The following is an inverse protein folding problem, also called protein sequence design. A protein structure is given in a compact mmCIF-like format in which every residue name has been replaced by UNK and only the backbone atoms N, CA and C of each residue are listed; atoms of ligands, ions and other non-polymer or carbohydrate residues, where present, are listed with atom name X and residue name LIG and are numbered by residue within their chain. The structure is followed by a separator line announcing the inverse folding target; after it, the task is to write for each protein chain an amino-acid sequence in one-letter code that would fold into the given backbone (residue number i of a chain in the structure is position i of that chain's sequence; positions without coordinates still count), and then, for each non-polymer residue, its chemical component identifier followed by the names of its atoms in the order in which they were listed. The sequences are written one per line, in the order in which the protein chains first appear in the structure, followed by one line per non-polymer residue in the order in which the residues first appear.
data_IF_238251985789
#
_entry.id   IF_238251985789
#
_cell.length_a   1.000
_cell.length_b   1.000
_cell.length_c   1.000
_cell.angle_alpha   90.00
_cell.angle_beta   90.00
_cell.angle_gamma   90.00
#
_symmetry.space_group_name_H-M   'P 1'
#
loop_
_entity.id
_entity.type
_entity.pdbx_description
1 polymer ?
#
# COMPACT_ATOMS: atom_id res chain seq x y z
N UNK A 1 -1.59 -18.44 37.65
CA UNK A 1 -2.58 -17.87 37.91
C UNK A 1 -1.60 -16.65 37.36
N UNK A 2 -1.75 -15.91 38.00
CA UNK A 2 -0.80 -14.40 38.08
C UNK A 2 0.17 -14.86 37.29
N UNK A 3 1.57 -15.74 36.97
CA UNK A 3 2.04 -15.24 36.06
C UNK A 3 1.71 -16.03 34.76
N UNK A 4 0.89 -16.59 34.25
CA UNK A 4 -0.20 -16.98 33.18
C UNK A 4 -1.34 -15.88 32.33
N UNK A 5 -1.19 -15.06 33.12
CA UNK A 5 -1.82 -13.91 32.86
C UNK A 5 -0.76 -12.53 32.57
N UNK A 6 -0.08 -12.56 33.24
CA UNK A 6 1.38 -11.70 32.74
C UNK A 6 1.53 -12.56 31.49
N UNK A 7 2.11 -13.31 31.09
CA UNK A 7 2.93 -13.54 29.89
C UNK A 7 1.90 -13.65 28.76
N UNK A 8 0.53 -13.93 28.85
CA UNK A 8 -0.78 -14.05 27.85
C UNK A 8 -0.63 -11.86 27.62
N UNK A 9 -0.33 -11.16 28.67
CA UNK A 9 -0.34 -9.83 28.03
C UNK A 9 0.67 -9.30 27.52
N UNK A 10 2.08 -9.70 27.62
CA UNK A 10 3.18 -9.28 26.85
C UNK A 10 3.09 -10.26 25.53
N UNK A 11 2.72 -11.57 25.14
CA UNK A 11 2.38 -12.02 24.43
C UNK A 11 1.27 -11.26 23.32
N UNK A 12 0.59 -10.52 24.01
CA UNK A 12 -0.76 -9.92 23.34
C UNK A 12 -0.06 -7.97 22.74
N UNK A 13 0.71 -7.84 23.54
CA UNK A 13 1.82 -6.41 23.36
C UNK A 13 2.45 -7.15 22.37
N UNK A 14 3.28 -7.34 22.49
CA UNK A 14 4.14 -7.75 21.10
C UNK A 14 3.38 -8.34 19.73
N UNK A 15 2.44 -8.72 20.51
CA UNK A 15 1.60 -9.29 18.66
C UNK A 15 1.02 -7.47 17.97
N UNK A 16 0.82 -6.23 19.06
CA UNK A 16 0.06 -5.40 18.73
C UNK A 16 1.29 -4.28 17.47
N UNK A 17 2.40 -4.45 18.43
CA UNK A 17 3.53 -3.75 17.52
C UNK A 17 3.83 -4.39 16.34
N UNK A 18 3.47 -5.74 15.62
CA UNK A 18 3.61 -5.93 14.64
C UNK A 18 2.61 -5.76 13.57
N UNK A 19 1.86 -4.84 13.87
CA UNK A 19 0.91 -4.67 13.38
C UNK A 19 1.44 -3.84 11.77
N UNK A 20 1.58 -3.81 10.85
CA UNK A 20 2.19 -3.73 9.73
C UNK A 20 0.54 -3.30 9.39
N UNK A 21 0.93 -1.20 9.09
CA UNK A 21 -0.57 -1.07 8.70
C UNK A 21 -0.30 -0.95 7.04
N UNK A 22 -1.11 -1.82 6.71
CA UNK A 22 -1.66 -2.45 5.25
C UNK A 22 -2.50 -1.64 5.06
N UNK A 23 -1.32 -0.41 4.21
CA UNK A 23 -1.74 0.22 3.08
C UNK A 23 -2.68 -0.79 1.94
N UNK A 24 -4.41 -0.38 1.64
CA UNK A 24 -4.72 -0.62 0.92
C UNK A 24 -4.55 -1.05 -0.28
N UNK A 25 -4.99 -2.57 -1.11
CA UNK A 25 -5.77 -2.75 -2.22
C UNK A 25 -6.20 -1.94 -3.05
N UNK A 26 -6.60 -0.41 -2.07
CA UNK A 26 -7.17 0.94 -2.56
C UNK A 26 -6.10 1.69 -3.66
N UNK A 27 -6.71 1.85 -4.87
CA UNK A 27 -5.40 2.86 -5.62
C UNK A 27 -5.76 2.65 -7.27
N UNK A 28 -4.80 3.54 -7.94
CA UNK A 28 -4.15 3.58 -8.86
C UNK A 28 -3.38 2.21 -9.41
N UNK A 29 -3.48 2.04 -10.61
CA UNK A 29 -2.09 1.04 -11.39
C UNK A 29 -2.41 0.89 -12.43
N UNK A 30 -0.96 1.57 -13.09
CA UNK A 30 -0.31 2.03 -14.39
C UNK A 30 0.03 0.04 -14.43
N UNK A 31 -0.39 -1.07 -15.64
CA UNK A 31 0.88 -1.53 -15.54
C UNK A 31 1.03 -1.47 -17.31
N UNK A 32 2.37 -2.12 -17.74
CA UNK A 32 3.21 -2.05 -18.61
C UNK A 32 3.71 -3.57 -19.26
N UNK A 33 3.54 -3.26 -20.22
CA UNK A 33 4.03 -4.16 -21.01
C UNK A 33 5.64 -4.99 -20.59
N UNK A 34 5.29 -6.19 -20.44
CA UNK A 34 6.75 -6.87 -19.83
C UNK A 34 7.22 -7.62 -21.08
N UNK A 35 6.96 -7.13 -22.69
CA UNK A 35 7.76 -7.46 -24.07
C UNK A 35 8.01 -6.54 -24.63
N UNK A 36 8.27 -6.70 -25.86
CA UNK A 36 8.78 -5.86 -27.03
C UNK A 36 7.54 -4.58 -27.34
N UNK A 37 6.23 -5.29 -26.96
CA UNK A 37 4.50 -4.41 -27.28
C UNK A 37 4.42 -3.26 -26.16
N UNK A 38 4.33 -2.35 -26.70
CA UNK A 38 3.75 -0.88 -26.12
C UNK A 38 2.46 -1.26 -25.74
N UNK A 39 2.01 -2.25 -25.26
CA UNK A 39 0.83 -2.15 -24.04
C UNK A 39 0.59 -1.10 -23.20
N UNK A 40 0.02 -0.83 -22.78
CA UNK A 40 -0.12 -0.18 -21.60
C UNK A 40 -2.05 -0.13 -20.96
N UNK A 41 -1.95 -0.63 -19.51
CA UNK A 41 -3.45 -0.73 -19.46
C UNK A 41 -3.56 0.36 -17.70
N UNK A 42 -4.41 0.92 -17.67
CA UNK A 42 -4.71 1.51 -16.36
C UNK A 42 -5.76 0.65 -15.70
N UNK A 43 -5.49 0.83 -14.15
CA UNK A 43 -6.94 0.02 -13.59
C UNK A 43 -7.07 1.46 -12.18
N UNK A 44 -8.11 1.29 -11.57
CA UNK A 44 -7.88 1.80 -10.41
C UNK A 44 -9.12 0.79 -9.55
N UNK A 45 -8.41 0.50 -8.35
CA UNK A 45 -9.41 -0.25 -7.55
C UNK A 45 -9.73 0.59 -5.99
N UNK A 46 -11.56 0.58 -5.98
CA UNK A 46 -11.88 1.12 -5.19
C UNK A 46 -12.94 0.54 -4.18
N UNK A 47 -12.28 0.15 -2.29
CA UNK A 47 -12.87 -0.80 -1.64
C UNK A 47 -14.38 -0.43 -1.25
N UNK A 48 -15.20 -1.21 -2.33
CA UNK A 48 -16.82 -0.77 -1.76
C UNK A 48 -17.49 -0.76 -0.26
N UNK A 49 -18.26 -0.56 0.36
CA UNK A 49 -19.39 -0.79 1.51
C UNK A 49 -19.25 -2.06 1.84
N UNK A 50 -19.50 -3.07 0.40
CA UNK A 50 -19.72 -4.64 0.81
C UNK A 50 -18.72 -5.31 0.72
N UNK A 51 -17.22 -4.31 1.44
CA UNK A 51 -15.84 -4.54 1.75
C UNK A 51 -15.73 -5.64 0.44
N UNK A 52 -16.13 -5.54 -1.32
CA UNK A 52 -15.68 -5.71 -2.13
C UNK A 52 -15.03 -5.06 -2.71
N UNK A 53 -13.69 -4.94 -3.42
CA UNK A 53 -12.86 -4.18 -4.64
C UNK A 53 -13.41 -4.05 -5.61
N UNK A 54 -13.64 -3.17 -6.16
CA UNK A 54 -13.84 -2.90 -7.84
C UNK A 54 -12.89 -2.25 -8.86
N UNK A 55 -12.36 -3.06 -9.82
CA UNK A 55 -11.64 -2.83 -10.56
C UNK A 55 -12.32 -2.41 -11.86
N UNK A 56 -12.45 -1.03 -12.50
CA UNK A 56 -12.13 -0.78 -13.31
C UNK A 56 -10.95 -0.95 -14.45
N UNK A 57 -10.86 -1.72 -15.37
CA UNK A 57 -9.34 -1.72 -16.24
C UNK A 57 -10.05 -1.09 -17.46
N UNK A 58 -8.86 -0.48 -17.97
CA UNK A 58 -8.73 -0.62 -19.54
C UNK A 58 -7.28 -0.58 -20.15
N UNK A 59 -7.17 -0.91 -21.06
CA UNK A 59 -5.89 -0.59 -21.76
C UNK A 59 -5.63 -0.40 -23.40
N UNK A 60 -4.32 0.05 -23.60
CA UNK A 60 -4.47 1.30 -24.86
C UNK A 60 -3.75 0.10 -25.85
N UNK A 61 -3.67 0.02 -26.69
CA UNK A 61 -2.83 -0.61 -27.59
C UNK A 61 -2.48 -2.34 -27.83
N UNK A 62 -3.58 -2.34 -27.37
CA UNK A 62 -3.62 -4.37 -27.69
C UNK A 62 -3.89 -4.56 -28.84
N UNK A 63 -3.26 -5.83 -29.32
CA UNK A 63 -3.50 -6.46 -30.25
C UNK A 63 -4.49 -7.55 -30.24
N UNK A 64 -5.60 -7.53 -30.98
CA UNK A 64 -6.37 -8.73 -30.98
C UNK A 64 -6.66 -9.75 -32.53
N UNK A 65 -6.28 -11.09 -32.43
CA UNK A 65 -5.92 -11.81 -31.19
C UNK A 65 -4.18 -11.54 -30.94
N UNK A 66 -3.92 -12.13 -29.55
CA UNK A 66 -2.14 -11.88 -29.50
C UNK A 66 -1.46 -12.71 -30.19
N UNK A 67 -1.92 -14.10 -30.96
CA UNK A 67 -1.34 -14.56 -31.44
C UNK A 67 -2.71 -15.56 -32.29
N UNK A 68 -1.91 -16.28 -33.54
CA UNK A 68 -2.95 -17.32 -34.15
C UNK A 68 -3.31 -18.04 -33.00
N UNK A 69 -2.84 -18.75 -31.93
CA UNK A 69 -3.66 -19.51 -31.20
C UNK A 69 -3.68 -19.29 -29.90
N UNK A 70 -3.65 -17.90 -29.63
CA UNK A 70 -3.91 -16.87 -28.02
C UNK A 70 -5.01 -16.00 -28.40
N UNK A 71 -6.28 -16.41 -28.14
CA UNK A 71 -6.72 -15.00 -28.43
C UNK A 71 -7.82 -14.72 -27.07
N UNK A 72 -6.71 -14.49 -25.58
CA UNK A 72 -7.56 -13.91 -25.10
C UNK A 72 -6.85 -13.21 -23.66
N UNK A 73 -7.00 -12.04 -23.59
CA UNK A 73 -6.19 -11.71 -22.18
C UNK A 73 -6.64 -11.90 -21.13
N UNK A 74 -6.39 -12.35 -20.17
CA UNK A 74 -7.10 -12.78 -18.58
C UNK A 74 -5.98 -11.99 -17.69
N UNK A 75 -7.42 -11.09 -16.85
CA UNK A 75 -6.47 -9.94 -15.67
C UNK A 75 -6.36 -11.02 -14.27
N UNK A 76 -5.17 -10.66 -13.76
CA UNK A 76 -5.35 -11.51 -12.59
C UNK A 76 -4.36 -10.50 -11.47
N UNK A 77 -4.66 -10.86 -10.15
CA UNK A 77 -4.34 -10.22 -9.13
C UNK A 77 -3.64 -11.28 -8.52
N UNK A 78 -2.43 -10.73 -7.14
CA UNK A 78 -1.72 -11.60 -6.90
C UNK A 78 -2.26 -10.69 -5.51
N UNK A 79 -2.32 -11.58 -4.37
CA UNK A 79 -2.91 -11.31 -2.82
C UNK A 79 -1.72 -11.18 -2.09
N UNK A 80 -1.87 -9.44 -1.01
CA UNK A 80 -1.12 -8.62 -0.80
C UNK A 80 -0.07 -9.79 0.02
N UNK A 81 -1.02 -11.11 0.87
CA UNK A 81 -0.34 -11.79 2.19
C UNK A 81 0.03 -13.11 1.39
N UNK A 82 0.69 -13.00 0.23
CA UNK A 82 0.99 -14.46 -0.59
C UNK A 82 0.05 -15.28 -0.55
N UNK A 83 0.49 -16.61 -1.56
CA UNK A 83 -0.61 -17.48 -1.80
C UNK A 83 -1.08 -17.63 -3.78
N UNK A 84 -2.35 -17.97 -3.72
CA UNK A 84 -3.12 -18.34 -5.19
C UNK A 84 -3.65 -16.86 -6.11
N UNK A 85 -3.21 -16.84 -6.81
CA UNK A 85 -3.25 -15.92 -8.05
C UNK A 85 -4.50 -15.59 -8.05
N UNK A 86 -5.53 -14.72 -7.89
CA UNK A 86 -6.70 -14.61 -7.94
C UNK A 86 -7.13 -13.98 -9.50
N UNK A 87 -7.52 -14.50 -10.13
CA UNK A 87 -8.50 -14.78 -11.78
C UNK A 87 -9.76 -13.68 -11.64
N UNK A 88 -9.07 -12.06 -11.95
CA UNK A 88 -10.09 -11.33 -12.30
C UNK A 88 -11.30 -11.15 -13.22
N UNK A 89 -10.49 -11.52 -14.71
CA UNK A 89 -11.39 -12.16 -15.84
C UNK A 89 -10.47 -11.55 -16.80
N UNK A 90 -11.42 -12.17 -18.42
CA UNK A 90 -10.68 -11.94 -19.43
C UNK A 90 -11.29 -10.01 -19.50
N UNK A 91 -9.95 -9.87 -20.52
CA UNK A 91 -10.03 -8.34 -20.70
C UNK A 91 -10.81 -8.48 -22.29
N UNK A 92 -12.30 -8.03 -22.32
CA UNK A 92 -12.89 -7.96 -23.64
C UNK A 92 -12.49 -6.26 -24.43
N UNK A 93 -12.10 -6.44 -25.65
CA UNK A 93 -11.09 -5.43 -26.14
C UNK A 93 -10.19 -4.69 -25.27
N UNK A 94 -9.98 -5.19 -24.49
CA UNK A 94 -8.92 -4.29 -23.25
C UNK A 94 -9.56 -3.63 -22.45
N UNK A 95 -10.53 -4.15 -22.43
CA UNK A 95 -12.04 -3.08 -21.10
C UNK A 95 -12.35 -4.19 -20.11
N UNK A 96 -12.33 -4.03 -18.99
CA UNK A 96 -13.58 -4.85 -18.06
C UNK A 96 -13.38 -3.80 -16.63
N UNK A 97 -14.46 -4.64 -15.67
CA UNK A 97 -14.79 -3.91 -14.80
C UNK A 97 -14.84 -5.58 -13.36
N UNK A 98 -13.91 -5.64 -12.64
CA UNK A 98 -13.56 -6.75 -12.47
C UNK A 98 -13.89 -6.71 -10.37
N UNK A 99 -14.45 -7.85 -9.97
CA UNK A 99 -14.73 -7.48 -8.48
C UNK A 99 -13.52 -8.71 -7.76
N UNK A 100 -13.11 -8.46 -6.68
CA UNK A 100 -12.51 -9.58 -5.44
C UNK A 100 -12.87 -8.67 -4.04
N UNK A 101 -12.74 -9.98 -3.60
CA UNK A 101 -12.97 -9.83 -1.84
C UNK A 101 -11.72 -9.85 -1.37
N UNK A 102 -10.68 -10.40 -2.12
CA UNK A 102 -9.47 -10.36 -1.71
C UNK A 102 -8.15 -9.22 -1.49
N UNK A 103 -7.91 -8.71 -0.77
CA UNK A 103 -6.65 -7.49 -1.06
C UNK A 103 -5.66 -8.28 -1.89
N UNK A 104 -4.83 -7.68 -3.00
CA UNK A 104 -4.06 -7.82 -3.32
C UNK A 104 -2.85 -6.38 -3.85
N UNK A 105 -2.04 -6.65 -4.43
CA UNK A 105 -0.88 -5.86 -4.05
C UNK A 105 -0.33 -5.06 -5.51
N UNK A 106 -0.60 -6.41 -6.31
CA UNK A 106 -0.36 -5.63 -8.05
C UNK A 106 -1.28 -6.75 -8.77
N UNK A 107 -1.19 -6.59 -10.08
CA UNK A 107 -2.35 -7.00 -10.96
C UNK A 107 -0.99 -7.02 -12.39
N UNK A 108 -1.55 -8.46 -13.09
CA UNK A 108 -0.87 -8.54 -14.08
C UNK A 108 -2.00 -9.42 -14.84
N UNK A 109 -1.59 -9.35 -16.60
CA UNK A 109 -2.21 -10.06 -17.50
C UNK A 109 -1.49 -11.31 -18.06
N UNK A 110 -2.62 -12.41 -18.04
CA UNK A 110 -1.48 -12.99 -19.47
C UNK A 110 -2.29 -12.85 -20.82
N UNK A 111 -1.66 -13.99 -21.45
CA UNK A 111 -2.48 -14.57 -22.90
C UNK A 111 -2.74 -15.29 -23.07
N UNK A 112 -3.86 -15.93 -22.78
CA UNK A 112 -4.68 -17.61 -22.59
C UNK A 112 -5.52 -17.95 -23.58
N UNK A 113 -5.10 -19.27 -24.36
CA UNK A 113 -5.67 -19.73 -25.19
C UNK A 113 -7.53 -19.77 -24.50
N UNK A 114 -7.79 -19.92 -23.75
CA UNK A 114 -9.19 -19.94 -23.45
C UNK A 114 -9.46 -18.98 -22.17
N UNK A 115 -10.86 -18.59 -22.21
CA UNK A 115 -11.34 -17.35 -21.28
C UNK A 115 -10.97 -18.18 -19.71
N UNK A 116 -11.23 -19.60 -19.53
CA UNK A 116 -11.73 -19.80 -18.55
C UNK A 116 -10.68 -20.89 -17.88
N UNK A 117 -9.34 -20.60 -17.99
CA UNK A 117 -8.33 -20.66 -16.72
C UNK A 117 -8.92 -21.11 -15.20
N UNK A 118 -8.41 -21.46 -14.72
CA UNK A 118 -8.34 -21.16 -13.20
C UNK A 118 -6.85 -20.75 -12.89
N UNK A 119 -5.92 -20.75 -13.45
CA UNK A 119 -4.41 -20.50 -13.46
C UNK A 119 -4.07 -20.15 -14.16
N UNK A 120 -3.05 -18.94 -14.01
CA UNK A 120 -2.34 -18.33 -15.23
C UNK A 120 -1.78 -19.28 -15.75
N UNK A 121 -1.65 -20.12 -17.33
CA UNK A 121 -1.00 -20.90 -17.93
C UNK A 121 0.04 -20.28 -19.20
N UNK A 122 -0.34 -19.19 -19.35
CA UNK A 122 -0.27 -18.27 -20.66
C UNK A 122 0.74 -17.44 -19.92
N UNK A 123 1.88 -16.57 -21.01
CA UNK A 123 2.88 -16.03 -20.61
C UNK A 123 2.32 -14.56 -20.54
N UNK A 124 2.88 -13.82 -19.32
CA UNK A 124 2.85 -12.43 -18.33
C UNK A 124 2.96 -11.10 -19.50
N UNK A 125 2.25 -10.49 -19.96
CA UNK A 125 2.52 -9.55 -21.04
C UNK A 125 2.91 -8.12 -20.63
N UNK A 126 2.00 -8.04 -19.45
CA UNK A 126 1.82 -7.16 -18.68
C UNK A 126 1.97 -7.08 -16.77
N UNK A 127 2.24 -6.16 -16.33
CA UNK A 127 2.69 -6.28 -14.65
C UNK A 127 2.35 -4.61 -14.16
N UNK A 128 1.79 -4.16 -13.03
CA UNK A 128 1.33 -2.72 -12.61
C UNK A 128 1.28 -3.47 -10.87
N UNK A 129 1.91 -2.63 -10.08
CA UNK A 129 2.08 -2.55 -8.88
C UNK A 129 0.59 -1.29 -8.27
N UNK A 130 0.27 -1.64 -6.91
CA UNK A 130 -0.45 -0.78 -6.48
C UNK A 130 -0.22 0.18 -6.17
N UNK A 131 -0.38 1.53 -6.41
CA UNK A 131 -0.04 3.26 -6.23
C UNK A 131 -0.74 3.51 -5.50
N UNK A 132 -0.51 3.67 -3.93
CA UNK A 132 -1.35 4.79 -2.89
C UNK A 132 -1.84 5.72 -3.39
N UNK A 133 -2.91 6.46 -3.42
CA UNK A 133 -3.91 7.42 -3.83
C UNK A 133 -3.90 8.15 -2.40
N UNK A 134 -3.54 8.16 -1.38
CA UNK A 134 -2.78 9.08 -0.45
C UNK A 134 -2.83 10.40 -1.08
N UNK A 135 -1.75 10.62 -2.04
CA UNK A 135 -0.86 11.87 -1.86
C UNK A 135 -2.28 12.78 -2.30
N UNK A 136 -3.13 12.44 -2.55
CA UNK A 136 -4.28 13.33 -3.22
C UNK A 136 -4.80 13.78 -2.09
N UNK A 137 -5.34 13.28 -0.97
CA UNK A 137 -5.76 13.33 0.29
C UNK A 137 -5.14 14.13 1.35
N UNK A 138 -3.36 14.43 1.28
CA UNK A 138 -3.15 15.26 1.95
C UNK A 138 -3.08 16.66 1.38
N UNK A 139 -3.81 17.69 2.29
CA UNK A 139 -3.79 18.52 2.12
C UNK A 139 -2.74 19.35 1.46
N UNK A 140 -3.01 20.05 0.50
CA UNK A 140 -1.85 20.87 -0.40
C UNK A 140 -1.43 22.07 0.55
N UNK A 141 -0.30 22.60 0.55
CA UNK A 141 0.11 23.84 1.64
C UNK A 141 -0.96 24.60 1.97
N UNK A 142 -1.45 25.07 3.00
CA UNK A 142 -2.05 26.31 3.33
C UNK A 142 -1.70 26.88 2.65
N UNK A 143 -2.70 27.99 1.54
CA UNK A 143 -2.21 29.19 1.06
C UNK A 143 -1.99 30.31 2.29
N UNK A 144 -0.93 30.29 2.58
CA UNK A 144 -0.63 31.73 3.56
C UNK A 144 -1.46 32.92 2.31
N UNK A 145 -2.16 33.57 2.99
CA UNK A 145 -2.78 34.66 2.64
C UNK A 145 -1.00 35.93 1.95
N UNK A 146 -1.13 35.68 0.87
CA UNK A 146 -0.38 37.12 0.79
C UNK A 146 -0.71 38.12 0.66
N UNK A 147 -0.13 39.25 1.46
CA UNK A 147 -1.03 40.56 1.76
C UNK A 147 -0.27 40.77 0.33
N UNK A 148 -1.69 41.47 0.32
CA UNK A 148 -1.89 42.43 -1.04
C UNK A 148 -0.68 43.67 -1.24
N UNK A 149 -0.06 43.54 -1.86
CA UNK A 149 0.90 44.57 -1.83
C UNK A 149 0.55 44.99 -3.33
N UNK A 150 -0.05 46.16 -2.66
CA UNK A 150 -0.16 47.12 -4.41
C UNK A 150 1.30 47.65 -5.39
N UNK A 151 1.37 47.42 -6.29
CA UNK A 151 2.51 48.04 -7.49
C UNK A 151 3.74 47.51 -7.92
N UNK A 152 4.13 47.13 -9.00
CA UNK A 152 5.41 47.78 -9.32
C UNK A 152 5.84 46.32 -9.85
N UNK A 153 5.80 46.05 -10.86
CA UNK A 153 6.68 45.43 -12.49
C UNK A 153 8.32 45.01 -11.70
N UNK A 154 8.53 43.47 -12.44
CA UNK A 154 9.76 42.86 -13.16
C UNK A 154 10.76 42.60 -12.00
N UNK A 155 11.49 41.28 -12.63
CA UNK A 155 12.40 40.55 -12.67
C UNK A 155 13.67 39.91 -11.87
N UNK A 156 14.04 38.82 -11.57
CA UNK A 156 15.12 37.95 -11.90
C UNK A 156 15.84 37.71 -10.25
N UNK A 157 16.27 36.20 -10.14
CA UNK A 157 16.64 35.32 -9.74
C UNK A 157 17.51 35.57 -8.44
N UNK A 158 17.56 34.85 -7.42
CA UNK A 158 18.85 34.30 -7.00
C UNK A 158 18.37 32.82 -5.94
N UNK A 159 20.00 32.60 -6.04
CA UNK A 159 20.11 31.00 -5.29
C UNK A 159 20.27 31.07 -3.90
N UNK A 160 19.53 30.55 -3.20
CA UNK A 160 19.98 29.51 -2.03
C UNK A 160 20.56 30.25 -0.58
N UNK A 161 20.05 30.09 0.49
CA UNK A 161 20.62 29.21 1.40
C UNK A 161 19.94 27.58 1.91
N UNK A 162 20.16 26.80 1.95
CA UNK A 162 19.90 25.47 3.16
C UNK A 162 19.87 26.02 4.57
N UNK A 163 18.52 26.25 5.04
CA UNK A 163 18.30 26.12 6.42
C UNK A 163 17.93 24.92 7.20
N UNK A 164 17.94 24.52 8.29
CA UNK A 164 17.62 22.99 8.77
C UNK A 164 16.11 23.04 9.30
N UNK A 165 16.05 21.90 8.72
CA UNK A 165 14.14 21.86 8.93
C UNK A 165 13.92 21.43 9.98
N UNK A 166 13.31 22.38 11.37
CA UNK A 166 12.90 22.39 12.13
C UNK A 166 11.73 21.71 12.35
N UNK A 167 11.85 20.01 13.03
CA UNK A 167 10.76 19.02 12.98
C UNK A 167 9.52 19.91 13.86
N UNK A 168 8.32 20.18 13.02
CA UNK A 168 7.05 20.62 13.48
C UNK A 168 6.70 19.94 14.87
N UNK A 169 6.14 20.84 15.77
CA UNK A 169 5.59 20.94 17.14
C UNK A 169 5.12 19.48 17.36
N UNK A 170 4.52 19.25 16.22
CA UNK A 170 3.63 17.87 16.31
C UNK A 170 4.50 16.50 16.17
N UNK A 171 5.73 16.73 15.04
CA UNK A 171 6.65 15.19 15.43
C UNK A 171 7.78 15.41 16.34
N UNK A 172 8.04 16.68 16.89
CA UNK A 172 8.64 16.31 17.86
C UNK A 172 7.69 16.11 19.57
N UNK A 173 6.50 16.38 19.51
CA UNK A 173 5.69 15.55 20.06
C UNK A 173 5.51 14.04 20.21
N UNK A 174 5.20 13.90 19.06
CA UNK A 174 4.96 11.99 18.73
C UNK A 174 6.45 11.49 18.93
N UNK A 175 7.65 12.11 18.75
CA UNK A 175 8.83 11.50 18.84
C UNK A 175 9.32 11.61 20.76
N UNK A 176 8.66 12.70 20.67
CA UNK A 176 9.12 12.09 22.63
C UNK A 176 7.88 11.70 23.27
N UNK A 177 6.35 11.05 22.72
CA UNK A 177 6.03 9.97 23.29
C UNK A 177 6.16 8.55 22.90
N UNK A 178 6.57 8.69 21.95
CA UNK A 178 7.60 7.42 21.63
C UNK A 178 8.66 6.79 22.58
N UNK A 179 9.62 8.17 22.29
CA UNK A 179 10.88 8.03 23.77
C UNK A 179 10.24 7.63 24.89
N UNK A 180 9.30 8.10 25.53
CA UNK A 180 8.31 8.06 26.55
C UNK A 180 8.05 6.94 27.02
N UNK A 181 7.31 6.04 25.75
CA UNK A 181 6.72 5.06 25.79
C UNK A 181 7.47 3.99 25.88
N UNK A 182 8.75 4.35 25.31
CA UNK A 182 9.62 2.99 25.73
C UNK A 182 10.43 2.83 26.75
N UNK A 183 10.57 4.13 27.42
CA UNK A 183 11.17 4.26 28.66
C UNK A 183 10.36 3.86 29.56
N UNK A 184 9.37 3.71 29.46
CA UNK A 184 8.13 3.87 30.39
C UNK A 184 8.27 1.87 30.27
N UNK A 185 8.11 1.69 29.14
CA UNK A 185 8.10 -0.48 29.06
C UNK A 185 9.36 -0.49 29.17
N UNK A 186 10.86 -0.16 29.18
CA UNK A 186 12.12 -0.56 29.92
C UNK A 186 11.39 -0.77 31.17
N UNK A 187 11.54 0.70 31.92
CA UNK A 187 10.89 0.81 33.41
C UNK A 187 10.21 -0.55 34.00
N UNK A 188 9.48 -0.43 33.09
CA UNK A 188 8.34 -1.82 34.08
C UNK A 188 8.74 -3.44 33.54
N UNK A 189 9.70 -3.67 32.92
CA UNK A 189 10.47 -4.57 32.97
C UNK A 189 11.18 -4.92 34.08
N UNK A 190 12.34 -3.79 34.04
CA UNK A 190 12.79 -3.84 35.22
C UNK A 190 12.04 -4.30 36.32
N UNK A 191 11.11 -3.32 37.10
CA UNK A 191 10.37 -3.26 38.02
C UNK A 191 9.88 -4.79 37.99
N UNK A 192 9.40 -5.31 37.13
CA UNK A 192 9.32 -6.87 36.95
C UNK A 192 10.23 -8.11 37.22
N UNK A 193 11.52 -7.59 36.57
CA UNK A 193 12.96 -8.24 37.18
C UNK A 193 13.15 -8.28 38.60
N UNK A 194 13.19 -6.69 39.10
CA UNK A 194 13.43 -7.36 40.37
C UNK A 194 12.40 -7.25 41.24
N UNK A 195 11.02 -7.30 41.36
CA UNK A 195 9.92 -8.69 41.87
C UNK A 195 10.15 -9.64 41.73
N UNK A 196 10.83 -10.29 40.94
CA UNK A 196 10.92 -11.53 40.36
C UNK A 196 12.31 -11.99 40.98
N UNK A 197 13.80 -11.18 41.16
CA UNK A 197 14.86 -11.68 42.21
C UNK A 197 14.95 -11.45 43.57
N UNK A 198 13.70 -10.50 43.90
CA UNK A 198 13.58 -10.24 45.24
C UNK A 198 12.31 -11.89 45.87
N UNK A 199 11.75 -11.87 45.05
CA UNK A 199 11.17 -13.02 45.15
C UNK A 199 11.13 -14.43 45.23
N UNK A 200 12.01 -15.11 44.39
CA UNK A 200 13.28 -15.87 43.99
C UNK A 200 13.89 -16.21 45.32
N UNK A 201 14.62 -14.80 45.67
CA UNK A 201 15.85 -14.70 46.58
C UNK A 201 15.12 -15.52 48.19
N UNK A 202 13.68 -15.87 48.65
CA UNK A 202 13.08 -15.95 49.87
C UNK A 202 12.32 -17.35 49.77
N UNK A 203 12.36 -18.08 48.79
CA UNK A 203 12.32 -19.33 48.40
C UNK A 203 13.37 -20.49 48.10
#
# INVERSE_FOLDING_TARGET
MKKLCFLIFILAATLLFFAKTLKASEGVIEIVSTTDDVYRCWASSVRMQNQEFRIPFTCRNLIYPANDNVFNYVAWATPQNGGETIKLGALGLGRGEFRTKKAFANLFVTTERSKDVKTPQGTVVMRGNVESIEPFFQEGPTATPTPSTEGGEEELQQEEPEQPSELTTRQKFLLALRRAGVAALIALVALVGLIFVVTRSRG
#
